data_IF_543461479203
#
_entry.id   IF_543461479203
#
_cell.length_a   1.000
_cell.length_b   1.000
_cell.length_c   1.000
_cell.angle_alpha   90.00
_cell.angle_beta   90.00
_cell.angle_gamma   90.00
#
_symmetry.space_group_name_H-M   'P 1'
#
loop_
_entity.id
_entity.type
_entity.pdbx_description
1 polymer ?
#
# COMPACT_ATOMS: atom_id res chain seq x y z
N UNK A 1 80.17 -38.24 22.01
CA UNK A 1 79.34 -37.81 22.75
C UNK A 1 78.36 -36.55 22.00
N UNK A 2 76.85 -36.87 21.46
CA UNK A 2 76.51 -36.02 20.61
C UNK A 2 74.73 -35.81 21.14
N UNK A 3 74.35 -34.31 21.57
CA UNK A 3 73.24 -34.33 22.25
C UNK A 3 72.25 -34.31 21.25
N UNK A 4 70.89 -34.92 21.19
CA UNK A 4 70.20 -34.80 20.18
C UNK A 4 68.93 -33.82 21.32
N UNK A 5 68.68 -32.82 20.35
CA UNK A 5 68.05 -31.51 20.83
C UNK A 5 66.73 -32.11 20.39
N UNK A 6 65.16 -32.66 21.53
CA UNK A 6 64.32 -32.70 20.90
C UNK A 6 63.28 -31.48 20.48
N UNK A 7 63.24 -30.70 19.63
CA UNK A 7 61.70 -29.81 19.82
C UNK A 7 60.82 -30.16 19.32
N UNK A 8 60.00 -29.51 20.75
CA UNK A 8 58.30 -30.04 21.12
C UNK A 8 57.65 -28.74 20.08
N UNK A 9 57.11 -29.01 19.12
CA UNK A 9 56.13 -28.72 18.34
C UNK A 9 54.47 -28.35 19.37
N UNK A 10 54.22 -27.22 19.29
CA UNK A 10 52.87 -26.57 20.44
C UNK A 10 52.20 -26.41 19.19
N UNK A 11 50.82 -27.15 18.51
CA UNK A 11 50.00 -27.41 17.83
C UNK A 11 48.62 -26.66 18.88
N UNK A 12 48.74 -25.31 18.82
CA UNK A 12 47.61 -24.73 19.30
C UNK A 12 46.37 -24.62 18.14
N UNK A 13 45.08 -24.99 18.63
CA UNK A 13 43.96 -25.89 17.62
C UNK A 13 43.22 -24.13 18.25
N UNK A 14 42.73 -23.20 17.13
CA UNK A 14 42.36 -22.23 17.52
C UNK A 14 40.85 -22.31 17.23
N UNK A 15 39.95 -22.44 18.41
CA UNK A 15 38.31 -23.40 17.86
C UNK A 15 37.49 -22.02 17.54
N UNK A 16 37.45 -21.81 16.50
CA UNK A 16 36.20 -20.58 15.70
C UNK A 16 34.76 -20.61 16.16
N UNK A 17 34.59 -20.05 16.93
CA UNK A 17 33.18 -20.53 17.21
C UNK A 17 32.17 -19.54 16.15
N UNK A 18 31.30 -20.57 15.54
CA UNK A 18 30.51 -19.77 14.45
C UNK A 18 29.20 -19.45 15.20
N UNK A 19 29.28 -18.13 15.40
CA UNK A 19 27.95 -17.13 15.98
C UNK A 19 26.73 -17.30 14.73
N UNK A 20 25.67 -18.57 15.00
CA UNK A 20 25.18 -18.21 13.67
C UNK A 20 23.72 -16.92 14.22
N UNK A 21 23.38 -16.73 13.49
CA UNK A 21 22.59 -15.68 13.56
C UNK A 21 20.94 -16.52 14.06
N UNK A 22 20.39 -16.19 15.29
CA UNK A 22 18.93 -17.28 15.30
C UNK A 22 17.82 -16.43 14.64
N UNK A 23 18.17 -16.90 13.05
CA UNK A 23 16.81 -16.33 12.65
C UNK A 23 15.48 -16.36 13.49
N UNK A 24 14.43 -15.03 13.91
CA UNK A 24 13.61 -15.06 14.67
C UNK A 24 12.35 -15.84 13.71
N UNK A 25 12.06 -17.20 13.82
CA UNK A 25 10.91 -17.96 12.94
C UNK A 25 9.69 -16.95 13.25
N UNK A 26 9.15 -16.23 12.76
CA UNK A 26 7.95 -15.20 13.30
C UNK A 26 7.31 -16.94 13.52
N UNK A 27 6.57 -17.03 14.46
CA UNK A 27 5.43 -17.92 14.25
C UNK A 27 4.41 -17.72 13.48
N UNK A 28 3.95 -18.84 12.40
CA UNK A 28 2.32 -18.72 11.91
C UNK A 28 1.38 -18.03 12.94
N UNK A 29 0.54 -17.08 12.41
CA UNK A 29 -1.00 -16.47 13.14
C UNK A 29 -1.43 -17.54 13.42
N UNK A 30 -1.88 -17.66 14.81
CA UNK A 30 -2.84 -18.83 15.36
C UNK A 30 -4.39 -18.84 14.96
N UNK A 31 -4.81 -19.33 13.71
CA UNK A 31 -5.74 -19.39 13.17
C UNK A 31 -7.67 -18.84 14.20
N UNK A 32 -7.34 -19.08 15.29
CA UNK A 32 -8.10 -19.07 15.99
C UNK A 32 -8.02 -17.59 16.69
N UNK A 33 -6.97 -16.60 16.98
CA UNK A 33 -6.48 -15.45 17.20
C UNK A 33 -8.02 -14.72 17.15
N UNK A 34 -8.99 -13.76 17.74
CA UNK A 34 -9.88 -13.18 17.45
C UNK A 34 -8.95 -11.89 16.86
N UNK A 35 -9.17 -11.43 15.46
CA UNK A 35 -9.29 -10.34 14.91
C UNK A 35 -9.20 -8.96 15.43
N UNK A 36 -8.03 -8.71 15.61
CA UNK A 36 -8.21 -7.07 16.59
C UNK A 36 -8.45 -5.97 15.53
N UNK A 37 -9.18 -5.66 14.11
CA UNK A 37 -9.61 -5.29 13.37
C UNK A 37 -11.30 -5.41 13.83
N UNK A 38 -12.01 -4.31 13.84
CA UNK A 38 -13.27 -4.81 13.92
C UNK A 38 -14.39 -3.82 12.99
N UNK A 39 -13.88 -2.75 12.27
CA UNK A 39 -14.18 -2.40 11.28
C UNK A 39 -13.85 -1.30 9.96
N UNK A 40 -13.93 -1.45 8.90
CA UNK A 40 -13.45 -1.12 7.99
C UNK A 40 -14.30 -0.27 6.90
N UNK A 41 -13.85 0.91 7.20
CA UNK A 41 -14.46 2.36 6.34
C UNK A 41 -13.79 2.53 4.72
N UNK A 42 -14.69 2.73 3.97
CA UNK A 42 -14.32 3.13 2.36
C UNK A 42 -14.71 4.76 1.97
N UNK A 43 -13.24 5.19 1.95
CA UNK A 43 -13.81 6.87 1.59
C UNK A 43 -13.91 7.31 0.37
N UNK A 44 -14.66 7.96 -0.04
CA UNK A 44 -14.37 8.09 -1.72
C UNK A 44 -13.58 9.16 -1.54
N UNK A 45 -12.08 9.17 -1.81
CA UNK A 45 -11.20 9.88 -1.76
C UNK A 45 -11.05 10.90 -2.86
N UNK A 46 -11.56 10.54 -4.18
CA UNK A 46 -11.81 11.64 -5.43
C UNK A 46 -12.54 10.32 -6.47
N UNK A 47 -12.99 11.46 -7.29
CA UNK A 47 -14.08 10.69 -8.54
C UNK A 47 -12.80 11.23 -9.59
N UNK A 48 -12.31 10.50 -10.56
CA UNK A 48 -11.04 10.35 -11.28
C UNK A 48 -12.23 9.65 -12.82
N UNK A 49 -11.28 10.60 -14.47
CA UNK A 49 -11.70 10.12 -15.45
C UNK A 49 -10.31 9.91 -15.69
N UNK A 50 -10.20 8.62 -16.25
CA UNK A 50 -8.68 7.96 -17.16
C UNK A 50 -9.23 8.55 -18.60
N UNK A 51 -8.59 9.53 -18.99
CA UNK A 51 -8.63 10.01 -20.53
C UNK A 51 -8.46 8.74 -22.14
N UNK A 52 -7.80 7.68 -21.31
CA UNK A 52 -7.33 6.73 -22.56
C UNK A 52 -7.07 5.58 -21.44
N UNK A 53 -8.29 4.63 -21.68
CA UNK A 53 -7.91 3.65 -20.88
C UNK A 53 -6.84 2.50 -20.96
N UNK A 54 -6.40 2.56 -22.38
CA UNK A 54 -5.42 2.06 -22.86
C UNK A 54 -3.97 2.65 -22.66
N UNK A 55 -4.23 3.07 -21.71
CA UNK A 55 -2.45 3.71 -20.60
C UNK A 55 -2.36 2.72 -19.75
N UNK A 56 -3.64 2.45 -19.13
CA UNK A 56 -3.88 1.15 -17.23
C UNK A 56 -3.98 -0.23 -18.34
N UNK A 57 -4.61 -0.01 -19.52
CA UNK A 57 -4.88 -1.56 -20.34
C UNK A 57 -4.24 -1.71 -21.23
N UNK A 58 -3.19 -1.60 -21.54
CA UNK A 58 -2.00 -1.66 -22.85
C UNK A 58 -3.41 -2.09 -24.06
N UNK A 59 -3.71 -1.91 -24.75
CA UNK A 59 -4.53 -2.28 -26.20
C UNK A 59 -6.15 -2.49 -26.20
N UNK A 60 -6.53 -1.98 -25.09
CA UNK A 60 -7.84 -1.74 -24.74
C UNK A 60 -8.41 -0.45 -24.59
N UNK A 61 -9.63 -0.39 -25.77
CA UNK A 61 -10.13 0.36 -25.23
C UNK A 61 -9.28 1.72 -26.10
N UNK A 62 -8.36 2.07 -26.62
CA UNK A 62 -7.56 2.66 -27.02
C UNK A 62 -8.38 4.22 -27.21
N UNK A 63 -7.62 5.45 -26.63
CA UNK A 63 -8.63 6.35 -26.60
C UNK A 63 -9.92 6.71 -26.58
N UNK A 64 -10.51 6.33 -25.27
CA UNK A 64 -11.56 6.15 -24.63
C UNK A 64 -11.33 6.72 -23.33
N UNK A 65 -12.45 7.10 -22.95
CA UNK A 65 -12.03 7.46 -21.30
C UNK A 65 -12.89 6.17 -20.33
N UNK A 66 -12.07 6.06 -19.44
CA UNK A 66 -12.53 5.20 -18.17
C UNK A 66 -12.80 5.67 -16.76
N UNK A 67 -13.99 5.40 -16.10
CA UNK A 67 -14.30 6.18 -14.88
C UNK A 67 -12.95 5.37 -13.99
N UNK A 68 -12.39 6.27 -12.99
CA UNK A 68 -11.19 5.80 -12.46
C UNK A 68 -11.42 6.63 -10.97
N UNK A 69 -11.96 5.31 -10.03
CA UNK A 69 -12.39 6.13 -8.55
C UNK A 69 -11.46 6.20 -8.05
N UNK A 70 -11.12 6.85 -6.78
CA UNK A 70 -9.78 6.47 -5.77
C UNK A 70 -10.51 6.71 -4.33
N UNK A 71 -9.43 5.49 -3.76
CA UNK A 71 -10.11 5.54 -2.31
C UNK A 71 -9.22 5.12 -1.08
N UNK A 72 -9.15 5.54 -0.15
CA UNK A 72 -8.87 5.56 1.10
C UNK A 72 -9.49 4.34 1.95
N UNK A 73 -8.33 4.00 2.85
CA UNK A 73 -9.58 3.16 4.11
C UNK A 73 -9.12 3.32 5.46
N UNK A 74 -10.13 3.86 5.94
CA UNK A 74 -10.03 4.14 7.70
C UNK A 74 -9.93 2.69 8.15
N UNK A 75 -9.71 2.02 8.88
CA UNK A 75 -9.33 0.82 9.97
C UNK A 75 -9.58 1.00 11.28
N UNK A 76 -10.55 0.23 11.55
CA UNK A 76 -11.02 0.27 13.49
C UNK A 76 -9.89 -0.62 13.95
N UNK A 77 -9.02 -0.56 14.66
CA UNK A 77 -8.26 -1.60 15.25
C UNK A 77 -8.40 -1.57 16.60
N UNK A 78 -8.42 -2.63 17.74
CA UNK A 78 -8.31 -2.54 19.23
C UNK A 78 -7.02 -1.11 20.01
N UNK A 79 -6.33 -1.50 19.16
CA UNK A 79 -4.94 -0.40 19.18
C UNK A 79 -4.83 0.87 18.61
N UNK A 80 -6.26 1.36 18.12
CA UNK A 80 -6.60 2.75 17.34
C UNK A 80 -6.76 2.59 15.88
N UNK A 81 -7.23 3.94 15.37
CA UNK A 81 -7.20 4.23 14.01
C UNK A 81 -6.30 4.42 13.15
N UNK A 82 -6.50 3.39 12.12
CA UNK A 82 -5.18 3.35 10.96
C UNK A 82 -5.73 3.46 9.98
N UNK A 83 -5.09 4.63 9.22
CA UNK A 83 -5.43 4.35 8.00
C UNK A 83 -4.51 4.16 6.76
N UNK A 84 -5.09 3.76 5.67
CA UNK A 84 -4.40 3.55 4.19
C UNK A 84 -4.75 4.05 3.04
N UNK A 85 -3.63 4.76 2.69
CA UNK A 85 -3.79 5.84 1.60
C UNK A 85 -4.73 7.53 1.88
N UNK A 86 -4.41 8.30 1.33
CA UNK A 86 -4.53 9.60 1.87
C UNK A 86 -5.27 10.03 0.63
N UNK A 87 -5.15 9.71 -0.22
CA UNK A 87 -5.79 10.40 -1.81
C UNK A 87 -5.81 11.16 -1.98
N UNK A 88 -5.85 11.60 -3.00
CA UNK A 88 -6.08 12.92 -4.07
C UNK A 88 -6.05 14.47 -2.58
N UNK A 89 -5.06 15.75 -3.03
CA UNK A 89 -4.97 16.76 -1.82
C UNK A 89 -6.18 16.99 -1.38
N UNK A 90 -6.84 17.86 -0.69
CA UNK A 90 -7.68 18.52 -0.35
C UNK A 90 -7.92 19.72 -0.90
N UNK A 91 -6.54 20.16 -0.99
CA UNK A 91 -6.42 21.44 -2.01
C UNK A 91 -7.26 21.17 -2.92
N UNK A 92 -7.92 20.37 -3.82
CA UNK A 92 -8.27 19.79 -4.82
C UNK A 92 -10.14 20.61 -4.61
N UNK A 93 -10.42 20.13 -3.85
CA UNK A 93 -11.95 20.16 -3.69
C UNK A 93 -11.74 22.14 -2.79
N UNK A 94 -10.86 22.37 -3.06
CA UNK A 94 -10.94 24.17 -2.71
C UNK A 94 -10.68 24.82 -4.02
N UNK A 95 -10.58 24.12 -4.99
CA UNK A 95 -10.71 24.91 -6.75
C UNK A 95 -11.90 24.78 -7.30
N UNK A 96 -12.15 25.78 -8.08
CA UNK A 96 -13.71 26.04 -8.43
C UNK A 96 -14.43 25.34 -8.86
N UNK A 97 -13.70 24.75 -9.81
CA UNK A 97 -14.70 23.49 -10.09
C UNK A 97 -14.55 21.67 -9.23
N UNK A 98 -13.40 22.10 -7.80
CA UNK A 98 -13.09 20.87 -7.39
C UNK A 98 -12.06 20.07 -8.02
N UNK A 99 -11.63 20.17 -9.35
CA UNK A 99 -11.08 19.28 -10.55
C UNK A 99 -9.41 19.78 -10.21
N UNK A 100 -8.63 18.68 -11.15
CA UNK A 100 -7.39 19.03 -10.96
C UNK A 100 -7.23 18.10 -12.46
N UNK A 101 -6.44 18.62 -13.59
CA UNK A 101 -5.44 17.73 -14.60
C UNK A 101 -4.36 17.35 -14.13
N UNK A 102 -4.06 16.05 -14.07
CA UNK A 102 -2.82 15.56 -13.98
C UNK A 102 -1.92 15.06 -15.01
N UNK A 103 -0.33 15.36 -15.12
CA UNK A 103 -0.05 14.86 -15.97
C UNK A 103 1.59 14.06 -16.14
N UNK A 104 0.56 13.26 -15.78
CA UNK A 104 1.32 11.90 -15.56
C UNK A 104 2.00 11.21 -16.88
N UNK A 105 1.65 11.71 -18.33
CA UNK A 105 1.84 11.02 -19.53
C UNK A 105 2.48 12.32 -20.24
N UNK A 106 2.57 13.29 -19.60
CA UNK A 106 2.87 15.10 -20.38
C UNK A 106 1.61 16.11 -19.60
N UNK A 107 1.81 17.33 -20.29
CA UNK A 107 0.69 18.47 -20.02
C UNK A 107 -0.80 18.09 -20.32
N UNK A 108 -1.09 17.64 -19.68
CA UNK A 108 -2.96 17.38 -19.32
C UNK A 108 -3.32 16.09 -19.50
N UNK A 109 -2.15 15.09 -20.07
CA UNK A 109 -2.48 13.75 -20.16
C UNK A 109 -3.17 12.61 -19.50
N UNK A 110 -2.93 12.93 -18.05
CA UNK A 110 -3.01 12.42 -16.64
C UNK A 110 -4.62 12.07 -16.40
N UNK A 111 -4.89 11.28 -15.41
CA UNK A 111 -6.29 11.45 -15.09
C UNK A 111 -6.94 13.05 -15.04
N UNK A 112 -8.13 13.09 -15.05
CA UNK A 112 -8.91 13.97 -14.21
C UNK A 112 -9.85 13.86 -13.69
N UNK A 113 -9.10 14.61 -11.67
CA UNK A 113 -9.16 13.82 -10.43
C UNK A 113 -10.39 15.07 -10.43
N UNK A 114 -11.48 14.83 -9.88
CA UNK A 114 -12.86 15.64 -9.01
C UNK A 114 -12.98 15.22 -7.76
N UNK A 115 -12.57 16.10 -6.77
CA UNK A 115 -12.92 15.97 -5.14
C UNK A 115 -13.79 16.79 -4.58
N UNK A 116 -15.17 16.69 -4.35
CA UNK A 116 -15.88 18.10 -3.78
C UNK A 116 -15.83 17.72 -2.55
N UNK A 117 -15.40 16.34 -1.95
CA UNK A 117 -15.59 17.02 -0.20
C UNK A 117 -13.78 16.31 0.14
N UNK A 118 -13.71 17.17 1.09
CA UNK A 118 -12.41 16.55 1.57
C UNK A 118 -12.28 15.44 2.56
N UNK A 119 -11.12 15.14 2.35
CA UNK A 119 -11.05 13.84 3.41
C UNK A 119 -11.46 14.12 5.16
N UNK A 120 -10.61 15.44 5.28
CA UNK A 120 -11.16 15.60 6.74
C UNK A 120 -12.69 16.29 7.09
N UNK A 121 -13.17 16.45 5.96
CA UNK A 121 -14.84 16.70 6.39
C UNK A 121 -15.30 15.01 6.21
N UNK A 122 -14.73 13.92 5.68
CA UNK A 122 -15.20 12.41 5.78
C UNK A 122 -15.21 12.38 6.71
N UNK A 123 -13.72 12.48 7.38
CA UNK A 123 -13.38 11.96 8.79
C UNK A 123 -14.63 12.70 9.91
N UNK A 124 -14.81 13.83 9.59
CA UNK A 124 -15.43 14.03 10.59
C UNK A 124 -16.92 13.59 11.12
N UNK A 125 -17.74 13.59 9.67
CA UNK A 125 -19.13 12.48 9.52
C UNK A 125 -19.06 11.43 10.39
N UNK A 126 -18.05 10.84 11.14
CA UNK A 126 -17.94 9.74 11.86
C UNK A 126 -17.45 9.96 13.11
N UNK A 127 -17.38 11.45 13.16
CA UNK A 127 -16.74 12.18 14.57
C UNK A 127 -14.99 11.75 14.69
N UNK A 128 -14.42 10.94 13.81
CA UNK A 128 -13.16 11.21 14.06
C UNK A 128 -12.36 12.17 13.29
N UNK A 129 -11.49 12.57 14.34
CA UNK A 129 -10.46 13.56 13.91
C UNK A 129 -9.16 13.31 13.08
N UNK A 130 -8.01 13.68 12.54
CA UNK A 130 -7.18 13.40 11.94
C UNK A 130 -6.29 13.01 13.43
N UNK A 131 -6.08 13.88 14.06
CA UNK A 131 -5.67 13.66 15.31
C UNK A 131 -5.70 12.26 16.15
N UNK A 132 -6.66 11.85 15.98
CA UNK A 132 -7.06 10.29 16.46
C UNK A 132 -6.56 9.08 15.79
N UNK A 133 -5.68 9.19 14.37
CA UNK A 133 -5.00 8.33 13.68
C UNK A 133 -3.78 8.11 14.76
N UNK A 134 -3.51 7.07 14.52
CA UNK A 134 -2.88 6.71 15.54
C UNK A 134 -1.38 6.00 14.71
N UNK A 135 -1.82 5.38 13.15
CA UNK A 135 -1.03 5.02 12.37
C UNK A 135 -1.39 5.07 10.83
N UNK A 136 -0.43 5.14 9.86
CA UNK A 136 -0.91 5.15 8.79
C UNK A 136 0.23 4.63 8.12
N UNK A 137 -0.44 4.16 6.48
CA UNK A 137 0.71 3.94 5.65
C UNK A 137 -0.21 3.98 3.96
N UNK A 138 0.69 4.14 3.22
CA UNK A 138 0.39 4.51 1.68
C UNK A 138 1.11 3.08 0.89
N UNK A 139 -0.04 3.04 0.11
CA UNK A 139 0.65 2.01 -0.82
C UNK A 139 2.00 1.84 -1.84
N UNK A 140 1.83 3.49 -1.96
CA UNK A 140 2.93 4.38 -2.88
C UNK A 140 2.93 5.84 -2.86
N UNK A 141 3.79 6.71 -3.35
CA UNK A 141 3.67 7.64 -3.54
C UNK A 141 3.38 8.40 -5.08
N UNK A 142 2.59 8.02 -5.25
CA UNK A 142 1.41 8.73 -6.54
C UNK A 142 0.46 9.31 -5.15
N UNK A 143 0.22 10.79 -6.26
CA UNK A 143 -0.55 12.19 -5.58
C UNK A 143 -2.01 11.17 -5.46
N UNK A 144 -2.67 10.24 -5.97
CA UNK A 144 -3.60 9.96 -5.05
C UNK A 144 -3.85 8.80 -4.53
N UNK A 145 -2.68 8.45 -3.62
CA UNK A 145 -2.81 7.37 -2.70
C UNK A 145 -2.00 8.71 -1.70
N UNK A 146 -0.99 9.18 -1.72
CA UNK A 146 -0.05 10.10 -0.64
C UNK A 146 -0.37 11.37 -0.75
N UNK A 147 -1.34 12.05 -1.31
CA UNK A 147 -1.62 13.58 -1.98
C UNK A 147 -1.83 14.31 -0.07
N UNK A 148 -2.50 13.76 0.53
CA UNK A 148 -2.65 14.43 2.30
C UNK A 148 -1.76 13.46 2.82
N UNK A 149 -0.86 12.88 3.01
CA UNK A 149 0.03 12.72 4.03
C UNK A 149 0.38 13.78 5.17
N UNK A 150 0.34 15.18 4.36
CA UNK A 150 1.41 16.47 5.35
C UNK A 150 -0.02 16.73 6.37
N UNK A 151 -1.33 16.43 6.22
CA UNK A 151 -2.57 16.44 7.12
C UNK A 151 -2.16 15.94 8.30
N UNK A 152 -1.66 14.73 8.66
CA UNK A 152 -1.14 13.67 9.60
C UNK A 152 0.38 14.10 9.98
N UNK A 153 0.68 15.24 10.43
CA UNK A 153 1.97 15.54 10.19
C UNK A 153 2.72 14.74 11.78
N UNK A 154 2.08 14.28 12.94
CA UNK A 154 2.25 13.63 14.03
C UNK A 154 2.55 12.28 13.97
N UNK A 155 1.23 12.08 12.71
CA UNK A 155 1.46 10.29 12.89
C UNK A 155 1.89 9.63 12.63
N UNK A 156 2.56 8.48 12.68
CA UNK A 156 3.92 7.78 11.95
C UNK A 156 3.27 6.62 10.93
N UNK A 157 4.13 7.05 9.93
CA UNK A 157 3.75 6.29 8.33
C UNK A 157 4.70 5.34 7.87
N UNK A 158 3.77 3.93 7.97
CA UNK A 158 4.54 2.69 7.35
C UNK A 158 4.55 3.12 5.76
N UNK A 159 5.88 2.77 5.51
CA UNK A 159 6.07 2.55 3.86
C UNK A 159 7.50 1.72 3.95
N UNK A 160 7.33 1.14 2.29
CA UNK A 160 8.84 0.03 1.76
C UNK A 160 9.79 0.95 2.08
N UNK A 161 11.03 0.50 2.26
CA UNK A 161 12.40 1.30 1.88
C UNK A 161 12.51 2.00 0.60
N UNK A 162 12.00 1.50 -0.19
CA UNK A 162 12.41 1.43 -1.77
C UNK A 162 11.42 2.29 -2.06
N UNK A 163 10.30 2.56 -1.94
CA UNK A 163 9.20 3.91 -1.98
C UNK A 163 9.85 4.99 -1.33
N UNK A 164 9.99 4.65 -0.03
CA UNK A 164 10.60 6.38 0.66
C UNK A 164 11.68 6.40 0.30
N UNK A 165 12.64 6.15 -0.39
CA UNK A 165 14.14 6.40 -1.30
C UNK A 165 13.41 6.67 -2.84
N UNK A 166 12.41 6.64 -3.10
CA UNK A 166 12.06 6.54 -4.59
C UNK A 166 11.25 8.07 -4.80
N UNK A 167 10.12 8.23 -3.31
CA UNK A 167 9.28 9.42 -3.45
C UNK A 167 10.14 10.65 -3.91
N UNK A 168 9.57 11.41 -4.65
CA UNK A 168 9.36 12.57 -4.92
C UNK A 168 10.97 12.47 -5.95
N UNK A 169 11.30 11.73 -6.47
CA UNK A 169 12.27 10.98 -7.57
C UNK A 169 11.55 11.63 -9.21
N UNK A 170 10.54 11.54 -9.36
CA UNK A 170 9.25 11.72 -10.45
C UNK A 170 8.42 12.95 -10.52
N UNK A 171 8.09 13.62 -11.21
CA UNK A 171 7.23 14.38 -11.14
C UNK A 171 5.90 14.00 -10.63
N UNK A 172 5.79 12.96 -11.20
CA UNK A 172 4.34 11.96 -10.90
C UNK A 172 4.22 11.51 -9.20
N UNK A 173 5.46 11.87 -8.80
CA UNK A 173 5.32 11.67 -6.78
C UNK A 173 5.46 12.22 -5.78
N UNK A 174 4.47 12.11 -4.81
CA UNK A 174 4.98 13.08 -3.50
C UNK A 174 5.90 13.31 -2.95
N UNK A 175 6.71 14.04 -2.54
CA UNK A 175 8.16 13.98 -1.18
C UNK A 175 7.86 13.71 -0.70
N UNK A 176 8.17 12.85 0.34
CA UNK A 176 7.69 13.00 1.84
C UNK A 176 8.40 14.19 2.89
N UNK A 177 7.96 14.64 3.24
CA UNK A 177 8.81 15.67 4.35
C UNK A 177 9.69 14.50 5.19
N UNK A 178 10.78 15.45 5.38
CA UNK A 178 12.02 14.61 6.14
C UNK A 178 11.63 14.94 7.58
N UNK A 179 10.79 15.30 8.01
CA UNK A 179 10.44 15.27 9.12
C UNK A 179 8.96 14.94 9.92
N UNK A 180 8.52 13.96 8.89
CA UNK A 180 7.26 13.54 9.05
C UNK A 180 7.69 11.92 9.86
N UNK A 181 7.14 11.38 11.44
CA UNK A 181 7.35 10.38 11.41
C UNK A 181 7.61 9.29 10.84
N UNK A 182 8.52 8.28 9.93
CA UNK A 182 8.48 7.40 9.27
C UNK A 182 9.24 6.06 9.79
N UNK A 183 8.47 5.07 9.68
CA UNK A 183 8.71 3.21 10.04
C UNK A 183 9.22 2.86 8.80
N UNK A 184 10.13 2.98 7.97
CA UNK A 184 10.76 1.93 6.61
C UNK A 184 10.24 0.83 7.57
N UNK A 185 9.56 -0.31 6.35
CA UNK A 185 9.91 -1.44 6.23
C UNK A 185 10.54 -2.17 4.97
N UNK A 186 10.77 -3.78 5.00
CA UNK A 186 11.24 -4.69 4.32
C UNK A 186 10.79 -5.55 3.85
N UNK A 187 9.79 -5.89 2.50
CA UNK A 187 9.09 -7.08 2.71
C UNK A 187 7.51 -6.73 3.46
N UNK A 188 6.72 -8.46 3.61
CA UNK A 188 6.01 -8.46 4.27
C UNK A 188 5.74 -7.99 5.86
N UNK A 189 4.88 -7.06 6.46
CA UNK A 189 4.92 -6.25 7.89
C UNK A 189 3.75 -6.84 8.42
N UNK A 190 3.51 -7.29 9.71
CA UNK A 190 2.41 -7.42 10.70
C UNK A 190 2.20 -6.28 11.37
N UNK A 191 1.30 -5.59 11.10
CA UNK A 191 1.00 -3.92 11.78
C UNK A 191 1.03 -4.16 13.27
N UNK A 192 0.37 -4.53 13.52
CA UNK A 192 -0.22 -5.11 15.00
C UNK A 192 0.52 -6.46 15.87
N UNK A 193 1.17 -7.37 14.38
CA UNK A 193 1.75 -8.52 15.74
C UNK A 193 0.79 -9.60 15.50
N UNK A 194 -0.93 -8.96 15.43
CA UNK A 194 -2.00 -10.15 15.67
C UNK A 194 -2.02 -10.93 14.19
N UNK A 195 -1.65 -10.63 12.92
CA UNK A 195 -2.12 -10.91 11.91
C UNK A 195 -3.16 -10.42 11.18
N UNK A 196 -3.91 -9.32 11.91
CA UNK A 196 -4.98 -8.37 11.35
C UNK A 196 -5.17 -7.56 10.36
N UNK A 197 -4.06 -7.15 10.37
CA UNK A 197 -3.45 -6.13 9.25
C UNK A 197 -2.07 -6.16 8.91
N UNK A 198 -1.90 -6.49 7.73
CA UNK A 198 -0.28 -7.16 6.94
C UNK A 198 -0.30 -5.71 5.69
N UNK A 199 0.73 -5.43 6.07
CA UNK A 199 1.16 -4.89 4.81
C UNK A 199 2.13 -6.07 3.45
N UNK A 200 1.62 -6.25 2.52
CA UNK A 200 2.26 -7.34 1.65
C UNK A 200 3.23 -6.39 0.76
N UNK A 201 4.58 -6.61 0.83
CA UNK A 201 5.07 -6.16 -0.56
C UNK A 201 5.12 -6.40 -1.96
N UNK A 202 4.10 -5.81 -2.69
CA UNK A 202 3.85 -5.75 -3.79
C UNK A 202 4.82 -4.55 -5.06
N UNK A 203 6.07 -4.58 -5.54
CA UNK A 203 6.74 -3.74 -5.80
C UNK A 203 6.44 -4.40 -7.34
N UNK A 204 6.53 -2.88 -8.30
CA UNK A 204 5.79 -3.40 -9.63
C UNK A 204 5.29 -2.00 -10.42
N UNK A 205 4.72 -1.18 -9.96
CA UNK A 205 4.16 -0.40 -10.23
C UNK A 205 5.11 0.82 -9.87
N UNK A 206 5.32 0.86 -8.80
CA UNK A 206 6.49 1.30 -7.88
C UNK A 206 7.33 0.61 -7.46
N UNK A 207 8.48 0.89 -7.34
CA UNK A 207 9.85 0.11 -6.08
C UNK A 207 9.34 -0.38 -5.26
N UNK A 208 8.68 0.58 -4.43
CA UNK A 208 8.38 0.04 -3.13
C UNK A 208 6.74 -0.28 -2.94
N UNK A 209 5.87 -0.02 -3.93
CA UNK A 209 4.53 -0.21 -3.68
C UNK A 209 3.90 -1.52 -2.53
N UNK A 210 3.25 -1.73 -2.14
CA UNK A 210 2.39 -2.00 -1.32
C UNK A 210 1.24 -2.53 -1.14
N UNK A 211 0.88 -3.31 -0.59
CA UNK A 211 -0.50 -3.78 -1.19
C UNK A 211 -1.44 -4.33 0.66
N UNK A 212 -2.41 -3.95 1.15
CA UNK A 212 -2.56 -4.42 2.50
C UNK A 212 -3.54 -5.53 2.57
N UNK A 213 -3.43 -6.74 3.68
CA UNK A 213 -4.25 -7.66 3.79
C UNK A 213 -4.79 -7.18 5.04
N UNK A 214 -6.47 -7.19 5.48
CA UNK A 214 -7.14 -7.00 6.18
C UNK A 214 -8.23 -7.94 6.50
N UNK A 215 -7.76 -8.98 8.15
CA UNK A 215 -9.36 -9.54 8.46
C UNK A 215 -10.15 -9.24 9.21
N UNK A 216 -11.08 -8.91 8.66
CA UNK A 216 -12.40 -8.73 9.02
C UNK A 216 -13.50 -10.15 9.91
N UNK A 217 -13.91 -9.73 10.73
CA UNK A 217 -14.90 -10.84 11.67
C UNK A 217 -15.93 -10.99 10.92
N UNK A 218 -16.62 -10.48 10.01
CA UNK A 218 -17.87 -10.85 9.01
C UNK A 218 -17.22 -11.14 7.70
N UNK A 219 -16.79 -10.17 6.91
CA UNK A 219 -16.60 -9.74 5.53
C UNK A 219 -15.17 -11.00 5.07
N UNK A 220 -14.84 -11.36 6.77
CA UNK A 220 -13.48 -12.36 6.21
C UNK A 220 -12.72 -11.61 5.57
N UNK A 221 -11.26 -12.21 4.95
CA UNK A 221 -10.38 -11.34 4.41
C UNK A 221 -9.98 -10.66 3.00
N UNK A 222 -9.63 -9.91 3.22
CA UNK A 222 -9.76 -8.34 2.08
C UNK A 222 -8.24 -8.10 2.12
N UNK A 223 -8.12 -8.08 0.71
CA UNK A 223 -6.95 -7.46 0.48
C UNK A 223 -7.25 -6.05 -0.63
N UNK A 224 -7.13 -5.21 0.21
CA UNK A 224 -6.60 -3.30 -0.26
C UNK A 224 -5.37 -3.40 -1.48
N UNK A 225 -5.63 -3.81 -3.07
CA UNK A 225 -4.15 -4.24 -3.94
C UNK A 225 -3.97 -3.00 -4.00
N UNK A 226 -3.94 -1.44 -3.65
CA UNK A 226 -3.50 -0.24 -4.28
C UNK A 226 -3.25 -0.56 -5.81
N UNK A 227 -1.96 -0.13 -6.48
CA UNK A 227 -1.92 -0.14 -8.23
C UNK A 227 -1.40 -1.53 -8.59
N UNK A 228 -1.28 -2.63 -7.60
CA UNK A 228 -0.99 -3.37 -8.15
C UNK A 228 -1.38 -4.25 -8.83
N UNK A 229 -2.85 -3.75 -9.54
CA UNK A 229 -3.84 -3.70 -10.48
C UNK A 229 -4.79 -2.26 -10.66
N UNK A 230 -4.80 -1.63 -11.55
CA UNK A 230 -5.72 -0.38 -11.76
C UNK A 230 -6.89 -0.91 -11.93
N UNK A 231 -7.74 -1.88 -12.64
CA UNK A 231 -8.70 -2.62 -12.64
C UNK A 231 -8.92 -4.52 -12.58
N UNK A 232 -10.31 -4.93 -12.58
CA UNK A 232 -9.81 -6.00 -12.42
C UNK A 232 -9.72 -6.37 -13.48
N UNK A 233 -10.21 -6.32 -14.38
CA UNK A 233 -9.40 -6.35 -15.79
C UNK A 233 -8.34 -7.22 -16.54
N UNK A 234 -7.29 -5.56 -15.93
CA UNK A 234 -5.84 -5.66 -15.39
C UNK A 234 -5.23 -7.11 -14.75
N UNK A 235 -5.86 -7.21 -13.50
CA UNK A 235 -5.62 -8.09 -12.55
C UNK A 235 -6.21 -9.85 -12.89
N UNK A 236 -6.98 -9.98 -14.11
CA UNK A 236 -7.46 -11.22 -14.67
C UNK A 236 -6.47 -11.06 -15.54
N UNK A 237 -6.54 -10.45 -16.47
CA UNK A 237 -5.72 -10.65 -18.08
C UNK A 237 -4.40 -10.37 -18.36
N UNK A 238 -3.86 -10.27 -16.91
CA UNK A 238 -2.01 -9.22 -16.40
C UNK A 238 -1.87 -8.15 -17.47
N UNK A 239 -2.94 -7.62 -17.74
CA UNK A 239 -2.59 -5.82 -18.16
C UNK A 239 -1.34 -4.99 -17.23
N UNK A 240 -0.54 -4.90 -17.46
CA UNK A 240 0.61 -3.87 -16.66
C UNK A 240 0.97 -2.47 -17.47
N UNK A 241 0.61 -1.53 -16.95
CA UNK A 241 1.02 0.07 -17.54
C UNK A 241 2.47 -0.18 -17.92
N UNK A 242 2.23 0.60 -19.13
CA UNK A 242 4.19 0.80 -19.65
C UNK A 242 5.50 1.73 -18.60
N UNK A 243 4.29 2.56 -18.06
CA UNK A 243 4.81 3.21 -17.15
C UNK A 243 5.22 2.70 -15.79
N UNK A 244 4.71 1.70 -15.32
CA UNK A 244 5.05 0.89 -14.31
C UNK A 244 6.95 0.83 -13.83
N UNK A 245 7.25 0.90 -12.94
CA UNK A 245 8.64 0.93 -12.83
C UNK A 245 8.97 -0.27 -13.18
N UNK A 246 8.72 -1.54 -13.26
CA UNK A 246 8.79 -2.82 -13.58
C UNK A 246 8.02 -3.49 -14.10
N UNK A 247 7.46 -3.80 -15.19
CA UNK A 247 6.47 -5.08 -15.80
C UNK A 247 6.40 -6.67 -15.14
N UNK A 248 8.17 -6.95 -15.17
CA UNK A 248 8.17 -7.89 -14.76
C UNK A 248 8.01 -8.33 -12.87
N UNK A 249 7.78 -7.15 -12.17
CA UNK A 249 8.01 -7.43 -10.65
C UNK A 249 6.18 -7.18 -10.75
N UNK A 250 5.80 -6.15 -11.23
CA UNK A 250 4.19 -6.36 -11.38
C UNK A 250 3.58 -7.50 -11.53
N UNK A 251 3.55 -8.26 -12.80
CA UNK A 251 3.38 -9.46 -13.00
C UNK A 251 3.76 -10.93 -11.79
N UNK A 252 5.04 -10.53 -11.11
CA UNK A 252 5.15 -11.50 -9.74
C UNK A 252 4.64 -11.00 -8.32
N UNK A 253 4.45 -9.77 -8.40
CA UNK A 253 3.29 -9.49 -7.49
C UNK A 253 1.83 -9.71 -7.70
N UNK A 254 1.20 -9.69 -8.99
CA UNK A 254 -0.04 -9.92 -9.40
C UNK A 254 -0.19 -11.69 -9.06
N UNK A 255 0.99 -12.58 -8.88
CA UNK A 255 1.12 -13.99 -9.14
C UNK A 255 0.91 -13.86 -7.38
N UNK A 256 1.62 -13.22 -6.44
CA UNK A 256 1.94 -13.18 -5.03
C UNK A 256 0.20 -13.16 -4.48
N UNK A 257 -0.46 -11.79 -5.18
CA UNK A 257 -1.71 -11.56 -4.63
C UNK A 257 -3.00 -13.04 -5.02
N UNK A 258 -2.21 -13.56 -5.88
CA UNK A 258 -3.84 -14.36 -6.85
C UNK A 258 -2.93 -15.86 -5.36
N UNK A 259 -1.80 -15.83 -5.78
CA UNK A 259 -1.69 -17.18 -4.40
C UNK A 259 -2.20 -16.91 -2.58
N UNK A 260 -1.91 -15.88 -2.49
CA UNK A 260 -2.52 -15.25 -0.98
C UNK A 260 -4.56 -15.26 -0.90
N UNK A 261 -5.11 -14.66 -2.25
CA UNK A 261 -6.30 -15.21 -2.31
C UNK A 261 -6.55 -16.14 -2.45
N UNK A 262 -6.31 -17.26 -2.87
CA UNK A 262 -6.67 -18.54 -2.98
C UNK A 262 -6.41 -18.90 -1.72
N UNK A 263 -5.02 -19.16 -1.08
CA UNK A 263 -5.13 -19.63 0.47
C UNK A 263 -5.50 -19.27 1.46
N UNK A 264 -6.28 -17.76 1.17
CA UNK A 264 -6.80 -17.14 2.30
C UNK A 264 -8.58 -17.33 2.03
N UNK A 265 -8.92 -17.40 0.95
CA UNK A 265 -10.50 -17.24 0.57
C UNK A 265 -11.12 -15.96 0.36
N UNK A 266 -9.82 -15.12 0.15
CA UNK A 266 -9.74 -13.79 0.36
C UNK A 266 -10.57 -12.98 -1.04
N UNK A 267 -10.98 -11.89 -0.82
CA UNK A 267 -11.21 -11.03 -1.81
C UNK A 267 -10.42 -9.89 -2.27
N UNK A 268 -10.23 -9.64 -3.66
CA UNK A 268 -9.52 -8.61 -3.89
C UNK A 268 -10.09 -7.11 -4.06
N UNK A 269 -9.63 -6.13 -3.23
CA UNK A 269 -10.20 -4.94 -3.61
C UNK A 269 -9.53 -3.78 -4.46
N UNK A 270 -9.71 -3.31 -5.59
CA UNK A 270 -9.00 -2.59 -6.36
C UNK A 270 -9.58 -1.04 -6.33
N UNK A 271 -8.14 -0.27 -6.34
CA UNK A 271 -9.05 1.45 -6.11
C UNK A 271 -9.53 1.69 -7.07
N UNK A 272 -8.98 1.68 -8.40
CA UNK A 272 -9.95 2.62 -9.82
C UNK A 272 -10.87 1.68 -10.37
N UNK A 273 -10.91 0.45 -9.87
CA UNK A 273 -12.27 -0.55 -10.37
C UNK A 273 -13.78 0.42 -10.31
N UNK A 274 -14.47 1.09 -11.12
CA UNK A 274 -15.46 1.58 -10.58
C UNK A 274 -16.60 0.82 -10.59
N UNK A 275 -16.95 -0.52 -11.84
CA UNK A 275 -17.84 -1.59 -11.23
C UNK A 275 -17.59 -2.23 -9.70
N UNK A 276 -16.47 -2.44 -9.09
CA UNK A 276 -16.54 -2.59 -8.15
C UNK A 276 -17.02 -1.78 -7.02
N UNK A 277 -16.19 -0.22 -6.81
CA UNK A 277 -16.58 0.52 -6.24
C UNK A 277 -18.18 0.92 -5.90
N UNK A 278 -19.05 0.75 -7.41
CA UNK A 278 -20.51 0.77 -6.98
C UNK A 278 -21.12 0.19 -6.08
N UNK A 279 -20.56 -1.25 -6.05
CA UNK A 279 -21.05 -2.27 -4.96
C UNK A 279 -20.51 -2.26 -4.00
N UNK A 280 -19.63 -0.98 -3.07
CA UNK A 280 -18.91 -1.04 -2.23
C UNK A 280 -19.58 -0.14 -1.20
N UNK A 281 -19.54 -0.46 -0.45
CA UNK A 281 -20.75 0.33 0.92
C UNK A 281 -19.62 1.63 1.29
N UNK A 282 -20.02 2.78 1.09
CA UNK A 282 -19.33 4.37 2.00
C UNK A 282 -19.59 4.37 2.51
N UNK A 283 -18.26 5.44 3.25
CA UNK A 283 -18.21 6.28 4.88
C UNK A 283 -19.97 6.92 4.59
N UNK A 284 -21.06 6.90 5.88
CA UNK A 284 -20.39 6.19 7.01
C UNK A 284 -20.87 4.53 7.25
N UNK A 285 -21.10 3.81 6.16
CA UNK A 285 -21.41 2.59 6.31
C UNK A 285 -20.03 1.82 6.38
N UNK A 286 -19.89 0.84 6.62
CA UNK A 286 -18.43 0.15 7.24
C UNK A 286 -18.49 -1.43 7.12
N UNK A 287 -17.56 -2.12 6.99
CA UNK A 287 -17.34 -3.59 6.52
C UNK A 287 -16.74 -4.50 8.22
N UNK A 288 -17.43 -5.14 8.38
CA UNK A 288 -17.37 -5.82 10.14
C UNK A 288 -16.47 -7.59 9.74
#
# INVERSE_FOLDING_TARGET
>A
MRAIVRCIFLIAVLALAIVIPSARISAAPNPQAKSGVDRLYVIDCADGIGQDESRWTPGVNVGKPVDFPDHCYLIHHSQGWFLWDTGIDDAVALLPNHEEVFHEWGPGTGPIWRKPVTLAAQLEEIHVKPSDIKLMAVSHSHPDHAGNVEMFPSTPMLVQRAEYEWAGSRQDTVAFNKKHPVKLVDGDYDIFGDGSLVLISTPGHTPGHQSLLVRLPKTGVVILGGDAAHFQTSFEHRYVPSNNWSKEASLQSMDKIAAILAKEHAQLWINHDQPQSDEQKKLPAYYE
#
